data_IF_713718975615
#
_entry.id   IF_713718975615
#
_cell.length_a   1.000
_cell.length_b   1.000
_cell.length_c   1.000
_cell.angle_alpha   90.00
_cell.angle_beta   90.00
_cell.angle_gamma   90.00
#
_symmetry.space_group_name_H-M   'P 1'
#
loop_
_entity.id
_entity.type
_entity.pdbx_description
1 polymer ?
#
# COMPACT_ATOMS: atom_id res chain seq x y z
N UNK A 1 -19.54 1.38 -32.39
CA UNK A 1 -19.04 0.77 -31.46
C UNK A 1 -17.51 0.47 -31.98
N UNK A 2 -16.23 0.77 -31.19
CA UNK A 2 -15.01 0.11 -31.57
C UNK A 2 -14.38 -0.33 -30.63
N UNK A 3 -13.40 -1.49 -30.83
CA UNK A 3 -12.68 -2.44 -29.99
C UNK A 3 -11.18 -1.63 -30.52
N UNK A 4 -10.27 -1.45 -29.24
CA UNK A 4 -8.36 -1.13 -29.24
C UNK A 4 -8.09 -2.21 -28.38
N UNK A 5 -6.89 -2.42 -28.45
CA UNK A 5 -5.38 -3.45 -28.14
C UNK A 5 -5.36 -2.87 -26.81
N UNK A 6 -4.82 -2.64 -25.89
CA UNK A 6 -4.14 -1.70 -24.62
C UNK A 6 -2.72 -2.37 -24.21
N UNK A 7 -2.14 -1.59 -24.52
CA UNK A 7 -0.59 -2.40 -24.00
C UNK A 7 -0.47 -1.04 -22.74
N UNK A 8 -0.12 -1.75 -21.27
CA UNK A 8 -0.14 -0.78 -20.10
C UNK A 8 1.35 -1.31 -19.73
N UNK A 9 2.38 -0.16 -19.57
CA UNK A 9 2.99 -0.11 -18.89
C UNK A 9 3.44 1.08 -17.47
N UNK A 10 3.73 0.38 -16.49
CA UNK A 10 3.75 1.17 -15.24
C UNK A 10 4.80 0.98 -13.96
N UNK A 11 5.05 2.07 -13.36
CA UNK A 11 6.22 1.54 -12.08
C UNK A 11 5.39 2.38 -10.81
N UNK A 12 4.56 1.54 -9.61
CA UNK A 12 4.27 2.37 -8.88
C UNK A 12 5.16 2.19 -7.19
N UNK A 13 4.67 2.97 -6.43
CA UNK A 13 4.96 2.93 -5.23
C UNK A 13 3.95 2.85 -4.25
N UNK A 14 3.61 2.05 -3.24
CA UNK A 14 2.81 2.54 -2.29
C UNK A 14 3.22 2.55 -1.00
N UNK A 15 2.71 3.16 0.31
CA UNK A 15 2.88 3.33 1.35
C UNK A 15 1.44 4.01 2.10
N UNK A 16 1.87 2.45 2.69
CA UNK A 16 0.64 2.78 3.53
C UNK A 16 0.59 2.27 5.15
N UNK A 17 0.27 3.37 6.34
CA UNK A 17 0.63 3.56 7.82
C UNK A 17 -0.80 4.11 8.32
N UNK A 18 -1.09 2.79 8.94
CA UNK A 18 -1.69 2.45 10.19
C UNK A 18 -1.16 2.28 11.61
N UNK A 19 -2.01 3.49 12.65
CA UNK A 19 -1.51 3.61 13.83
C UNK A 19 -2.94 3.83 14.68
N UNK A 20 -2.65 3.56 15.62
CA UNK A 20 -3.68 4.20 16.71
C UNK A 20 -3.46 5.67 17.04
N UNK A 21 -4.43 6.37 17.20
CA UNK A 21 -4.44 8.15 17.53
C UNK A 21 -3.16 8.24 18.66
N UNK A 22 -3.25 7.81 19.51
CA UNK A 22 -2.28 7.77 20.56
C UNK A 22 -0.68 7.70 20.19
N UNK A 23 -0.54 6.99 19.29
CA UNK A 23 1.10 7.01 18.35
C UNK A 23 0.94 8.36 17.50
N UNK A 24 0.12 8.47 17.16
CA UNK A 24 -0.04 10.32 16.36
C UNK A 24 0.47 11.10 17.26
N UNK A 25 -0.22 11.46 18.16
CA UNK A 25 -0.30 12.54 19.43
C UNK A 25 1.37 12.10 20.11
N UNK A 26 1.65 10.97 20.14
CA UNK A 26 2.89 10.99 20.73
C UNK A 26 4.20 11.45 19.84
N UNK A 27 3.72 11.20 18.12
CA UNK A 27 5.47 11.30 17.51
C UNK A 27 5.51 12.16 17.26
N UNK A 28 3.68 13.53 17.17
CA UNK A 28 3.96 14.92 17.19
C UNK A 28 3.78 15.98 17.69
N UNK A 29 3.59 15.36 18.88
CA UNK A 29 2.87 16.04 20.56
C UNK A 29 4.05 16.21 21.52
N UNK A 30 4.84 14.75 21.51
CA UNK A 30 5.85 14.16 21.98
C UNK A 30 4.97 13.61 23.10
N UNK A 31 5.98 13.34 24.65
CA UNK A 31 5.28 12.57 25.60
C UNK A 31 4.54 13.20 26.92
N UNK A 32 4.35 14.26 26.46
CA UNK A 32 3.78 15.41 27.89
C UNK A 32 2.34 14.87 28.02
N UNK A 33 1.32 14.77 26.97
CA UNK A 33 0.28 14.11 26.97
C UNK A 33 0.38 12.63 28.13
N UNK A 34 1.24 11.41 28.16
CA UNK A 34 1.49 10.33 28.67
C UNK A 34 2.27 10.57 29.76
N UNK A 35 2.95 11.96 30.55
CA UNK A 35 3.57 11.71 31.72
C UNK A 35 2.88 11.02 33.21
N UNK A 36 3.29 9.64 33.26
CA UNK A 36 2.88 8.76 34.60
C UNK A 36 1.52 7.95 33.83
N UNK A 37 1.14 7.88 32.25
CA UNK A 37 0.74 6.85 31.85
C UNK A 37 1.38 6.15 31.23
N UNK A 38 0.23 4.82 30.62
CA UNK A 38 1.01 4.13 29.18
C UNK A 38 0.16 4.43 28.35
N UNK A 39 1.00 4.38 26.73
CA UNK A 39 0.50 4.51 25.79
C UNK A 39 0.59 3.20 24.55
N UNK A 40 -0.94 2.99 24.24
CA UNK A 40 -1.18 1.35 23.52
C UNK A 40 -0.42 2.13 22.18
N UNK A 41 0.00 1.67 20.97
CA UNK A 41 0.67 1.50 20.11
C UNK A 41 0.53 -0.41 19.25
N UNK A 42 -0.47 -0.70 20.08
CA UNK A 42 -0.94 -2.16 19.45
C UNK A 42 -1.64 -2.13 18.10
N UNK A 43 -1.58 -2.56 17.71
CA UNK A 43 -2.63 -3.16 16.04
C UNK A 43 -1.76 -1.70 15.22
N UNK A 44 -1.09 -1.63 15.34
CA UNK A 44 0.17 0.04 14.17
C UNK A 44 0.61 -0.94 12.86
N UNK A 45 0.68 -0.60 11.74
CA UNK A 45 1.26 -1.66 10.83
C UNK A 45 1.66 -0.25 9.25
N UNK A 46 2.90 -0.52 9.17
CA UNK A 46 3.37 0.28 8.06
C UNK A 46 3.80 -0.51 6.97
N UNK A 47 3.49 -0.31 5.38
CA UNK A 47 4.09 -1.12 4.76
C UNK A 47 4.51 -0.01 3.31
N UNK A 48 5.61 -0.17 3.03
CA UNK A 48 6.04 0.20 1.61
C UNK A 48 6.29 -0.88 0.49
N UNK A 49 5.88 -0.33 -0.74
CA UNK A 49 6.44 -1.49 -1.60
C UNK A 49 6.48 -0.68 -3.16
N UNK A 50 7.14 -1.09 -3.49
CA UNK A 50 7.36 -0.79 -5.23
C UNK A 50 7.21 -1.92 -6.04
N UNK A 51 6.92 -1.87 -7.36
CA UNK A 51 6.20 -2.97 -8.22
C UNK A 51 6.18 -1.90 -9.40
N UNK A 52 6.33 -3.16 -10.83
CA UNK A 52 6.30 -2.46 -12.21
C UNK A 52 5.62 -3.43 -12.60
N UNK A 53 4.85 -3.01 -13.58
CA UNK A 53 3.67 -3.81 -14.55
C UNK A 53 4.09 -3.47 -16.16
N UNK A 54 3.90 -4.80 -16.40
CA UNK A 54 3.97 -4.82 -18.12
C UNK A 54 1.95 -5.87 -18.00
N UNK A 55 1.23 -5.15 -18.92
CA UNK A 55 0.06 -5.28 -19.01
C UNK A 55 -0.57 -5.59 -20.73
N UNK A 56 -1.95 -6.58 -20.73
CA UNK A 56 -1.86 -6.81 -22.15
C UNK A 56 -4.10 -6.17 -21.76
N UNK A 57 -4.69 -5.71 -22.80
CA UNK A 57 -6.00 -5.59 -21.90
C UNK A 57 -7.29 -5.02 -23.54
N UNK A 58 -7.69 -5.14 -23.53
CA UNK A 58 -8.61 -4.92 -24.54
C UNK A 58 -9.79 -3.85 -23.98
N UNK A 59 -9.98 -2.30 -24.75
CA UNK A 59 -11.30 -1.75 -24.34
C UNK A 59 -11.78 -2.04 -25.79
N UNK A 60 -13.35 -1.26 -25.26
CA UNK A 60 -14.43 -1.45 -25.88
C UNK A 60 -15.30 -0.45 -25.61
N UNK A 61 -15.86 0.33 -26.99
CA UNK A 61 -16.48 1.48 -27.01
C UNK A 61 -17.63 1.54 -27.62
N UNK A 62 -18.77 1.10 -26.60
CA UNK A 62 -20.27 0.89 -27.41
C UNK A 62 -20.84 2.19 -28.18
N UNK A 63 -20.56 3.56 -27.61
CA UNK A 63 -21.12 4.78 -28.38
C UNK A 63 -19.89 5.68 -28.13
N UNK A 64 -20.70 7.12 -28.55
CA UNK A 64 -19.92 8.14 -28.00
C UNK A 64 -19.67 8.63 -27.00
N UNK A 65 -18.51 8.76 -26.35
CA UNK A 65 -18.85 9.24 -24.83
C UNK A 65 -18.81 8.04 -24.11
N UNK A 66 -18.89 6.84 -24.25
CA UNK A 66 -18.87 5.78 -23.48
C UNK A 66 -17.82 4.44 -23.61
N UNK A 67 -17.15 4.36 -22.62
CA UNK A 67 -16.38 3.01 -22.61
C UNK A 67 -15.97 2.44 -21.61
N UNK A 68 -15.59 1.01 -21.89
CA UNK A 68 -15.09 -0.05 -20.88
C UNK A 68 -13.77 -0.49 -21.15
N UNK A 69 -13.15 -1.27 -20.12
CA UNK A 69 -11.42 -1.94 -20.46
C UNK A 69 -11.60 -3.06 -19.37
N UNK A 70 -10.51 -3.76 -19.98
CA UNK A 70 -9.91 -4.67 -18.71
C UNK A 70 -8.52 -4.70 -19.18
N UNK A 71 -7.81 -4.95 -18.22
CA UNK A 71 -6.25 -5.37 -18.49
C UNK A 71 -5.44 -6.36 -17.85
N UNK A 72 -5.30 -7.18 -18.25
CA UNK A 72 -4.06 -8.26 -17.41
C UNK A 72 -2.90 -8.01 -17.04
N UNK A 73 -2.66 -7.65 -15.99
CA UNK A 73 -0.57 -7.41 -15.59
C UNK A 73 -0.17 -8.08 -14.93
N UNK A 74 1.40 -8.51 -15.32
CA UNK A 74 2.26 -9.42 -15.38
C UNK A 74 2.86 -8.32 -13.93
N UNK A 75 2.92 -8.34 -12.98
CA UNK A 75 3.81 -7.55 -11.99
C UNK A 75 4.99 -8.09 -11.32
N UNK A 76 5.93 -7.46 -10.98
CA UNK A 76 7.42 -7.57 -11.15
C UNK A 76 7.56 -6.45 -9.59
N UNK A 77 7.65 -7.88 -8.37
CA UNK A 77 7.81 -6.87 -7.20
C UNK A 77 9.43 -6.50 -7.05
N UNK A 78 9.80 -4.67 -7.06
CA UNK A 78 10.98 -4.50 -7.14
C UNK A 78 11.48 -4.32 -5.45
N UNK A 79 10.68 -3.80 -4.30
CA UNK A 79 11.10 -3.39 -2.96
C UNK A 79 9.59 -4.01 -2.09
N UNK A 80 10.26 -4.35 -1.11
CA UNK A 80 9.11 -4.58 0.05
C UNK A 80 9.75 -4.19 1.46
N UNK A 81 8.90 -3.54 2.35
CA UNK A 81 9.01 -2.96 3.64
C UNK A 81 7.80 -3.10 4.34
N UNK A 82 7.65 -4.15 5.33
CA UNK A 82 6.43 -3.88 6.47
C UNK A 82 6.64 -4.24 7.08
N UNK A 83 6.01 -3.67 8.43
CA UNK A 83 6.42 -3.52 9.63
C UNK A 83 4.74 -3.91 10.41
N UNK A 84 4.67 -4.91 11.67
CA UNK A 84 3.34 -4.99 12.09
C UNK A 84 3.51 -4.75 13.88
N UNK A 85 2.67 -4.06 14.47
CA UNK A 85 2.92 -4.24 15.45
C UNK A 85 1.88 -4.52 16.16
N UNK A 86 1.29 -6.13 16.66
CA UNK A 86 0.81 -6.97 17.05
C UNK A 86 0.11 -6.04 18.67
N UNK A 87 1.22 -6.06 19.44
CA UNK A 87 1.12 -5.86 20.55
C UNK A 87 2.32 -4.79 21.09
N UNK A 88 1.88 -3.45 21.53
CA UNK A 88 2.61 -2.27 21.70
C UNK A 88 2.27 -1.39 23.18
N UNK A 89 3.27 -1.32 23.85
CA UNK A 89 2.93 -0.27 24.99
C UNK A 89 4.01 0.54 25.32
N UNK A 90 3.69 2.02 25.70
CA UNK A 90 5.30 2.87 25.96
C UNK A 90 4.46 3.29 27.19
N UNK A 91 5.24 3.15 28.37
CA UNK A 91 4.88 3.64 29.57
C UNK A 91 5.85 4.89 29.21
N UNK A 92 5.26 6.31 30.22
CA UNK A 92 6.34 7.55 30.34
C UNK A 92 6.28 7.47 31.85
N UNK A 93 7.52 7.72 32.21
CA UNK A 93 7.84 7.84 33.94
C UNK A 93 6.71 9.21 34.25
N UNK A 94 7.31 9.16 36.10
CA UNK A 94 6.12 10.45 36.40
C UNK A 94 6.98 11.75 36.02
N UNK A 95 8.46 11.38 35.98
CA UNK A 95 9.55 12.70 35.38
C UNK A 95 9.45 13.03 34.22
N UNK A 96 8.71 12.16 33.26
CA UNK A 96 8.61 11.96 32.16
C UNK A 96 9.70 12.26 30.98
N UNK A 97 11.23 11.54 31.45
CA UNK A 97 12.34 11.27 31.67
C UNK A 97 12.75 10.31 31.26
N UNK A 98 11.86 8.92 31.05
CA UNK A 98 12.06 7.57 30.77
C UNK A 98 10.82 7.10 30.28
N UNK A 99 10.93 6.55 29.07
CA UNK A 99 10.45 5.38 28.58
C UNK A 99 10.75 4.16 28.51
N UNK A 100 9.72 3.39 28.77
CA UNK A 100 9.52 1.96 28.95
C UNK A 100 8.98 1.33 27.80
N UNK A 101 9.04 0.76 26.50
CA UNK A 101 8.59 -0.05 25.94
C UNK A 101 8.31 -1.77 26.04
N UNK A 102 7.43 -1.93 25.64
CA UNK A 102 7.10 -3.51 25.47
C UNK A 102 6.42 -3.99 24.23
N UNK A 103 6.93 -4.46 22.86
CA UNK A 103 6.44 -4.64 21.81
C UNK A 103 6.47 -6.00 21.62
N UNK A 104 5.93 -6.56 20.93
CA UNK A 104 5.64 -7.51 20.00
C UNK A 104 5.60 -7.51 18.35
N UNK A 105 6.39 -7.32 17.47
CA UNK A 105 6.48 -6.81 16.39
C UNK A 105 7.33 -7.70 15.12
N UNK A 106 6.81 -7.81 14.37
CA UNK A 106 7.04 -8.35 13.35
C UNK A 106 7.86 -7.39 11.70
N UNK A 107 8.52 -7.49 11.33
CA UNK A 107 9.20 -6.73 10.06
C UNK A 107 9.87 -7.42 8.75
N UNK A 108 9.44 -7.42 7.56
CA UNK A 108 9.69 -7.84 6.75
C UNK A 108 10.20 -6.84 5.39
N UNK A 109 11.66 -7.50 5.12
CA UNK A 109 11.91 -6.70 4.02
C UNK A 109 12.86 -7.35 2.90
N UNK A 110 12.37 -7.15 1.60
CA UNK A 110 13.01 -7.61 0.62
C UNK A 110 14.31 -7.42 0.58
N UNK A 111 15.37 -8.57 -0.51
CA UNK A 111 16.63 -8.29 -0.62
C UNK A 111 16.91 -6.97 -1.36
N UNK A 112 17.76 -6.20 -0.14
CA UNK A 112 18.27 -4.79 -0.75
C UNK A 112 19.39 -4.83 -1.52
N UNK A 113 20.18 -5.95 -2.08
CA UNK A 113 21.39 -5.84 -2.98
C UNK A 113 20.97 -6.13 -4.40
N UNK A 114 19.55 -6.50 -4.35
CA UNK A 114 18.84 -6.14 -5.90
C UNK A 114 17.85 -5.19 -5.70
N UNK A 115 19.07 -4.05 -5.95
CA UNK A 115 18.22 -2.78 -6.13
C UNK A 115 18.17 -2.21 -7.62
N UNK A 116 16.90 -1.94 -8.54
CA UNK A 116 16.59 -0.82 -9.86
C UNK A 116 15.83 -1.61 -10.43
N UNK A 117 15.74 -1.42 -11.69
CA UNK A 117 14.88 -1.62 -12.44
C UNK A 117 14.77 -2.92 -13.16
N UNK A 118 13.24 -3.90 -12.97
CA UNK A 118 12.92 -5.32 -13.01
C UNK A 118 14.12 -6.01 -12.12
N UNK A 119 14.40 -5.71 -10.76
CA UNK A 119 14.74 -6.41 -9.97
C UNK A 119 13.96 -7.20 -9.27
N UNK A 120 14.20 -8.83 -9.70
CA UNK A 120 13.20 -9.91 -9.45
C UNK A 120 12.88 -10.12 -7.86
N UNK A 121 12.56 -9.49 -6.93
CA UNK A 121 12.34 -9.40 -5.53
C UNK A 121 11.05 -9.66 -5.62
N UNK A 122 10.09 -10.23 -6.25
CA UNK A 122 9.21 -10.96 -6.47
C UNK A 122 8.61 -10.73 -7.81
N UNK A 123 6.79 -11.44 -7.86
CA UNK A 123 6.53 -11.97 -9.16
C UNK A 123 4.82 -12.22 -8.66
N UNK A 124 3.89 -11.61 -9.47
CA UNK A 124 2.53 -11.70 -9.63
C UNK A 124 1.77 -11.19 -10.45
N UNK A 125 0.55 -10.75 -10.33
CA UNK A 125 -0.64 -10.81 -11.53
C UNK A 125 -1.28 -9.42 -11.00
N UNK A 126 -1.56 -8.91 -11.34
CA UNK A 126 -3.04 -8.08 -11.17
C UNK A 126 -3.95 -7.56 -12.34
N UNK A 127 -5.33 -7.20 -12.34
CA UNK A 127 -6.35 -7.00 -13.51
C UNK A 127 -6.79 -5.64 -13.35
N UNK A 128 -6.51 -4.71 -14.30
CA UNK A 128 -7.41 -3.24 -13.72
C UNK A 128 -8.80 -3.54 -14.96
N UNK A 129 -9.37 -3.07 -14.02
CA UNK A 129 -10.77 -2.90 -15.12
C UNK A 129 -11.52 -1.47 -14.81
N UNK A 130 -12.05 -1.19 -16.01
CA UNK A 130 -13.11 0.38 -15.47
C UNK A 130 -13.98 0.88 -16.57
N UNK A 131 -14.62 1.96 -16.48
CA UNK A 131 -15.85 2.51 -17.22
C UNK A 131 -15.99 3.57 -17.50
N UNK A 132 -16.03 4.73 -18.32
CA UNK A 132 -16.09 5.80 -18.32
C UNK A 132 -17.24 6.17 -19.40
N UNK A 133 -18.25 6.92 -18.91
CA UNK A 133 -19.40 7.18 -19.83
C UNK A 133 -19.42 8.92 -19.74
N UNK A 134 -20.03 9.91 -20.42
CA UNK A 134 -21.02 10.83 -20.68
C UNK A 134 -21.75 10.98 -20.67
N UNK A 135 -22.30 12.05 -19.69
CA UNK A 135 -23.59 11.57 -19.64
C UNK A 135 -24.07 13.10 -19.83
N UNK A 136 -25.18 13.89 -20.79
CA UNK A 136 -25.96 14.98 -21.06
C UNK A 136 -26.91 14.99 -20.42
N UNK A 137 -27.20 16.09 -19.65
CA UNK A 137 -29.03 16.49 -19.54
C UNK A 137 -28.98 17.94 -19.26
N UNK A 138 -29.83 18.50 -20.56
CA UNK A 138 -29.99 19.74 -20.55
C UNK A 138 -28.91 20.44 -21.14
N UNK A 139 -28.26 21.49 -20.55
CA UNK A 139 -27.21 22.41 -20.90
C UNK A 139 -25.90 21.92 -20.28
N UNK A 140 -25.83 20.69 -19.06
CA UNK A 140 -24.61 20.76 -18.82
C UNK A 140 -24.46 18.73 -18.92
N UNK A 141 -22.90 18.90 -18.79
CA UNK A 141 -22.31 17.92 -19.72
C UNK A 141 -21.95 17.13 -18.22
N UNK A 142 -21.87 15.61 -17.59
CA UNK A 142 -21.25 15.14 -16.78
C UNK A 142 -20.27 14.07 -17.51
N UNK A 143 -18.94 14.11 -16.98
CA UNK A 143 -17.88 12.59 -17.16
C UNK A 143 -18.20 11.73 -15.68
N UNK A 144 -18.78 10.83 -16.14
CA UNK A 144 -18.23 9.68 -14.70
C UNK A 144 -17.28 8.47 -15.25
N UNK A 145 -16.49 8.42 -14.57
CA UNK A 145 -15.53 7.17 -14.34
C UNK A 145 -15.74 6.71 -13.10
N UNK A 146 -15.70 5.13 -13.39
CA UNK A 146 -15.32 4.32 -12.54
C UNK A 146 -14.09 3.39 -12.59
N UNK A 147 -13.14 2.78 -11.30
CA UNK A 147 -12.24 2.37 -12.14
C UNK A 147 -11.76 1.48 -10.92
N UNK A 148 -11.04 0.21 -11.09
CA UNK A 148 -11.06 -0.96 -10.13
C UNK A 148 -9.34 -1.16 -10.73
N UNK A 149 -8.05 -0.73 -10.11
CA UNK A 149 -6.94 -1.01 -10.20
C UNK A 149 -6.31 -1.41 -9.17
N UNK A 150 -5.07 -2.46 -9.76
CA UNK A 150 -4.40 -3.55 -9.07
C UNK A 150 -5.26 -4.47 -7.95
N UNK A 151 -6.22 -5.20 -8.33
CA UNK A 151 -6.69 -6.32 -8.08
C UNK A 151 -5.74 -7.38 -8.41
N UNK A 152 -5.18 -7.61 -7.75
CA UNK A 152 -4.56 -8.67 -7.30
C UNK A 152 -3.45 -9.25 -6.53
N UNK A 153 -2.04 -10.42 -6.37
CA UNK A 153 -0.98 -10.50 -5.70
C UNK A 153 -0.02 -10.18 -6.42
N UNK A 154 1.17 -10.20 -5.05
CA UNK A 154 2.84 -10.23 -5.62
C UNK A 154 3.45 -11.51 -4.85
N UNK A 155 4.10 -12.57 -5.17
CA UNK A 155 4.67 -13.58 -4.01
C UNK A 155 5.69 -13.36 -4.46
N UNK A 156 6.58 -12.18 -2.65
CA UNK A 156 7.72 -11.97 -2.86
C UNK A 156 8.56 -13.62 -2.25
N UNK A 157 9.48 -13.38 -2.98
CA UNK A 157 10.91 -14.19 -2.80
C UNK A 157 11.37 -14.62 -1.10
N UNK A 158 11.54 -15.92 -1.19
CA UNK A 158 12.35 -16.60 -0.01
C UNK A 158 13.69 -15.68 0.84
N UNK A 159 13.79 -14.66 0.11
CA UNK A 159 15.11 -13.91 0.56
C UNK A 159 14.51 -12.53 1.16
N UNK A 160 13.33 -12.74 1.53
CA UNK A 160 13.04 -11.59 2.07
C UNK A 160 13.35 -11.66 3.60
N UNK A 161 13.99 -10.83 4.60
CA UNK A 161 14.43 -10.94 5.63
C UNK A 161 12.87 -10.59 6.48
N UNK A 162 12.45 -11.95 7.42
CA UNK A 162 11.56 -11.44 8.23
C UNK A 162 12.72 -11.67 9.67
N UNK A 163 12.36 -11.09 10.57
CA UNK A 163 12.68 -10.19 11.98
C UNK A 163 11.56 -10.59 13.08
N UNK A 164 11.57 -11.18 13.95
CA UNK A 164 10.32 -10.86 14.87
C UNK A 164 11.10 -10.80 16.26
N UNK A 165 10.61 -9.29 16.56
CA UNK A 165 10.83 -8.69 18.24
C UNK A 165 9.96 -9.10 18.94
N UNK A 166 10.22 -9.60 20.27
CA UNK A 166 9.58 -9.68 21.38
C UNK A 166 10.55 -8.86 22.41
N UNK A 167 9.66 -8.50 22.69
CA UNK A 167 10.73 -7.45 24.19
C UNK A 167 9.73 -7.82 25.55
N UNK A 168 9.93 -8.56 26.42
CA UNK A 168 9.62 -9.07 27.34
C UNK A 168 10.42 -7.98 28.91
#
# INVERSE_FOLDING_TARGET
SSHSLLIKLSDAAHVSILAPADAYSMVFEGNKSFVGDTLVVSDASALAMRYQKIGLGWQFTPSIGTSVYAVANFVNGEQLASLNIERGTVFTSELGDTLIGDFFASYAQSDTGSVGFASPNGSGFSIDFGMSTRLSAGNSEWDLSFDVVDLGRVFWQPRTIVSEIDTL
#
